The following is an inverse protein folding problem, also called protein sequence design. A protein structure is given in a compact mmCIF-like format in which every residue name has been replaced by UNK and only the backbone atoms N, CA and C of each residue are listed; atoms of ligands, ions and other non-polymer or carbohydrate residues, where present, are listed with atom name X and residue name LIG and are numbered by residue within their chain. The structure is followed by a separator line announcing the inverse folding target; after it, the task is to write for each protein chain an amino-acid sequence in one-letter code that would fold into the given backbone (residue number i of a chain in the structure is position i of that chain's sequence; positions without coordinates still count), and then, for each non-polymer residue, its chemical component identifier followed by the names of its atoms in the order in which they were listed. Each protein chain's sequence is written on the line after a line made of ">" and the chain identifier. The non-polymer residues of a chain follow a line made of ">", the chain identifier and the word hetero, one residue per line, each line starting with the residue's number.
data_IF_728323014781
#
_entry.id   IF_728323014781
#
_cell.length_a   1.000
_cell.length_b   1.000
_cell.length_c   1.000
_cell.angle_alpha   90.00
_cell.angle_beta   90.00
_cell.angle_gamma   90.00
#
_symmetry.space_group_name_H-M   'P 1'
#
loop_
_entity.id
_entity.type
_entity.pdbx_description
1 polymer ?
#
# COMPACT_ATOMS: atom_id res chain seq x y z
N UNK A 1 9.79 -11.94 -49.95
CA UNK A 1 8.40 -11.72 -49.30
C UNK A 1 8.51 -11.72 -48.00
N UNK A 2 8.62 -9.97 -47.29
CA UNK A 2 8.16 -9.76 -45.74
C UNK A 2 7.25 -9.80 -45.60
N UNK A 3 7.15 -10.39 -44.30
CA UNK A 3 5.60 -10.99 -43.09
C UNK A 3 6.05 -10.38 -41.88
N UNK A 4 4.84 -9.70 -41.46
CA UNK A 4 4.92 -8.70 -40.32
C UNK A 4 3.73 -9.58 -39.77
N UNK A 5 4.73 -10.35 -38.14
CA UNK A 5 3.71 -10.99 -37.30
C UNK A 5 3.77 -10.40 -36.37
N UNK A 6 2.59 -10.16 -35.85
CA UNK A 6 1.73 -9.86 -34.44
C UNK A 6 2.10 -10.43 -33.43
N UNK A 7 2.58 -12.07 -33.21
CA UNK A 7 2.06 -12.91 -32.52
C UNK A 7 2.75 -12.09 -31.09
N UNK A 8 4.41 -11.81 -31.05
CA UNK A 8 5.07 -11.50 -30.31
C UNK A 8 4.37 -10.39 -29.60
N UNK A 9 2.91 -9.82 -29.63
CA UNK A 9 2.92 -8.59 -28.85
C UNK A 9 1.37 -9.02 -28.32
N UNK A 10 0.75 -10.14 -28.38
CA UNK A 10 -0.79 -10.55 -27.68
C UNK A 10 -0.22 -10.72 -26.36
N UNK A 11 -1.74 -10.11 -26.02
CA UNK A 11 -2.01 -10.50 -24.40
C UNK A 11 -1.97 -11.52 -23.96
N UNK A 12 -0.65 -11.84 -23.26
CA UNK A 12 -0.69 -13.22 -22.71
C UNK A 12 -1.03 -13.43 -21.48
N UNK A 13 -2.21 -14.25 -21.14
CA UNK A 13 -2.93 -14.62 -19.87
C UNK A 13 -1.98 -15.16 -19.44
N UNK A 14 -1.80 -15.20 -17.44
CA UNK A 14 -0.69 -16.24 -16.85
C UNK A 14 0.41 -16.59 -16.72
N UNK A 15 1.05 -14.80 -17.03
CA UNK A 15 2.66 -15.64 -17.13
C UNK A 15 3.22 -14.93 -15.99
N UNK A 16 3.66 -15.59 -14.99
CA UNK A 16 3.67 -15.69 -13.39
C UNK A 16 4.78 -14.51 -13.50
N UNK A 17 5.83 -14.59 -14.46
CA UNK A 17 7.09 -13.62 -14.47
C UNK A 17 6.39 -12.20 -14.39
N UNK A 18 5.59 -11.80 -15.40
CA UNK A 18 4.94 -10.58 -15.74
C UNK A 18 4.62 -10.21 -14.39
N UNK A 19 3.45 -11.07 -13.93
CA UNK A 19 2.65 -10.58 -12.78
C UNK A 19 3.94 -10.94 -11.35
N UNK A 20 4.97 -11.04 -10.98
CA UNK A 20 5.81 -11.03 -10.29
C UNK A 20 6.33 -10.15 -10.22
N UNK A 21 6.67 -9.20 -11.16
CA UNK A 21 7.41 -7.61 -11.78
C UNK A 21 6.16 -7.07 -11.37
N UNK A 22 4.96 -6.79 -11.84
CA UNK A 22 3.59 -6.16 -11.53
C UNK A 22 3.88 -6.13 -9.97
N UNK A 23 4.08 -7.24 -8.90
CA UNK A 23 3.80 -7.51 -7.75
C UNK A 23 5.20 -6.27 -6.79
N UNK A 24 6.51 -6.12 -7.69
CA UNK A 24 7.08 -5.34 -7.31
C UNK A 24 6.73 -3.43 -7.55
N UNK A 25 5.88 -3.36 -8.49
CA UNK A 25 5.06 -1.81 -8.40
C UNK A 25 4.63 -1.38 -7.31
N UNK A 26 3.78 -2.46 -6.11
CA UNK A 26 3.22 -2.25 -5.08
C UNK A 26 4.08 -1.55 -3.98
N UNK A 27 3.89 0.30 -3.89
CA UNK A 27 4.49 0.81 -3.43
C UNK A 27 3.68 1.75 -2.24
N UNK A 28 4.34 2.20 -1.26
CA UNK A 28 3.52 3.10 0.01
C UNK A 28 3.89 4.82 -0.33
N UNK A 29 3.13 5.73 -0.26
CA UNK A 29 2.99 6.63 -0.14
C UNK A 29 2.59 7.94 0.66
N UNK A 30 2.99 8.95 0.97
CA UNK A 30 4.28 9.07 0.95
C UNK A 30 4.91 8.50 1.68
N UNK A 31 6.57 7.67 1.47
CA UNK A 31 7.70 7.00 2.22
C UNK A 31 8.39 7.16 1.85
N UNK A 32 9.48 8.15 3.12
CA UNK A 32 9.07 8.16 4.58
C UNK A 32 7.88 8.94 4.68
N UNK A 33 6.70 9.10 5.34
CA UNK A 33 5.82 9.99 5.96
C UNK A 33 6.65 10.82 7.11
N UNK A 34 6.53 12.12 6.63
CA UNK A 34 6.92 13.25 7.92
C UNK A 34 5.96 13.74 8.22
N UNK A 35 5.22 13.64 8.73
CA UNK A 35 3.30 13.74 9.31
C UNK A 35 3.36 15.11 8.48
N UNK A 36 3.07 15.13 7.58
CA UNK A 36 2.48 16.05 6.25
C UNK A 36 2.55 14.67 4.92
N UNK A 37 1.45 15.04 4.17
CA UNK A 37 0.80 14.59 2.56
C UNK A 37 0.18 15.68 1.92
N UNK A 38 0.74 16.19 0.69
CA UNK A 38 0.29 16.84 -0.09
C UNK A 38 -1.16 16.02 -0.51
N UNK A 39 -1.61 15.24 0.44
CA UNK A 39 -3.18 14.33 0.06
C UNK A 39 -4.04 14.93 1.36
N UNK A 40 -3.30 15.44 1.89
CA UNK A 40 -4.28 16.14 3.22
C UNK A 40 -4.95 17.54 2.94
N UNK A 41 -6.04 17.60 3.55
CA UNK A 41 -6.69 18.56 2.89
C UNK A 41 -7.06 19.36 4.56
N UNK A 42 -6.93 19.09 5.79
CA UNK A 42 -7.00 19.63 6.93
C UNK A 42 -5.46 19.02 7.96
N UNK A 43 -5.22 20.08 8.63
CA UNK A 43 -4.11 19.85 9.86
C UNK A 43 -4.24 18.05 10.47
N UNK A 44 -5.92 18.11 10.88
CA UNK A 44 -6.11 16.80 11.75
C UNK A 44 -6.08 15.37 10.91
N UNK A 45 -5.85 15.60 8.98
CA UNK A 45 -5.88 14.19 8.51
C UNK A 45 -4.68 13.77 8.36
N UNK A 46 -4.11 12.30 8.24
CA UNK A 46 -2.91 11.96 8.08
C UNK A 46 -3.46 10.53 7.19
N UNK A 47 -3.24 11.06 6.07
CA UNK A 47 -3.34 9.70 4.64
C UNK A 47 -2.35 8.98 4.48
N UNK A 48 -2.18 7.69 4.16
CA UNK A 48 -0.94 6.85 3.79
C UNK A 48 -2.03 6.18 2.33
N UNK A 49 -1.10 5.94 1.51
CA UNK A 49 -1.90 5.22 0.33
C UNK A 49 -0.88 4.47 0.31
N UNK A 50 -1.30 2.99 -0.17
CA UNK A 50 -1.01 1.80 -0.99
C UNK A 50 -1.30 1.66 -2.23
N UNK A 51 -0.63 1.81 -3.15
CA UNK A 51 -0.54 1.87 -4.62
C UNK A 51 -0.36 0.88 -5.52
N UNK A 52 -0.60 0.64 -6.89
CA UNK A 52 -0.46 -0.39 -7.86
C UNK A 52 -0.99 -1.54 -7.10
N UNK A 53 -2.04 -2.11 -6.17
CA UNK A 53 -3.01 -2.96 -5.86
C UNK A 53 -3.52 -3.41 -6.79
N UNK A 54 -3.64 -4.26 -6.81
CA UNK A 54 -4.61 -5.39 -7.76
C UNK A 54 -5.88 -5.66 -7.37
N UNK A 55 -7.05 -5.52 -8.02
CA UNK A 55 -8.34 -5.55 -7.68
C UNK A 55 -9.06 -6.24 -6.40
N UNK A 56 -8.04 -7.90 -6.39
CA UNK A 56 -8.45 -8.52 -4.84
C UNK A 56 -7.07 -8.51 -4.47
N UNK A 57 -6.94 -8.40 -2.84
CA UNK A 57 -5.54 -8.36 -2.58
C UNK A 57 -5.93 -8.25 -0.71
N UNK A 58 -5.16 -8.48 -0.02
CA UNK A 58 -5.58 -8.33 1.71
C UNK A 58 -3.81 -7.93 1.83
N UNK A 59 -4.33 -6.90 2.41
CA UNK A 59 -3.27 -6.10 3.13
C UNK A 59 -2.95 -5.75 4.65
N UNK A 60 -2.23 -6.58 5.03
CA UNK A 60 -2.20 -6.83 6.54
C UNK A 60 -1.15 -6.05 7.02
N UNK A 61 -0.68 -5.12 8.26
CA UNK A 61 -0.29 -4.17 8.61
C UNK A 61 0.41 -4.58 10.02
N UNK A 62 1.62 -5.03 9.89
CA UNK A 62 2.11 -4.94 11.00
C UNK A 62 3.30 -4.26 12.01
N UNK A 63 3.40 -4.37 13.38
CA UNK A 63 4.31 -3.51 13.93
C UNK A 63 5.82 -4.23 13.84
N UNK A 64 7.13 -4.14 14.00
CA UNK A 64 8.04 -4.66 14.04
C UNK A 64 8.22 -5.64 14.78
N UNK A 65 7.38 -5.27 16.16
CA UNK A 65 7.63 -6.82 17.34
C UNK A 65 6.67 -8.02 16.59
N UNK A 66 5.96 -7.79 15.15
CA UNK A 66 5.19 -8.95 14.87
C UNK A 66 3.46 -9.15 15.06
N UNK A 67 3.48 -7.53 15.35
CA UNK A 67 1.79 -7.26 16.20
C UNK A 67 1.05 -6.83 14.89
N UNK A 68 0.19 -7.54 14.65
CA UNK A 68 -1.02 -7.11 13.55
C UNK A 68 -1.75 -5.64 14.21
N UNK A 69 -1.79 -4.51 13.63
CA UNK A 69 -2.00 -3.23 13.66
C UNK A 69 -3.27 -3.29 12.77
N UNK A 70 -3.52 -3.83 11.25
CA UNK A 70 -5.00 -3.68 10.88
C UNK A 70 -4.70 -4.27 9.61
N UNK A 71 -5.99 -4.78 9.40
CA UNK A 71 -6.00 -5.94 8.16
C UNK A 71 -7.03 -5.01 7.27
N UNK A 72 -6.57 -4.78 6.04
CA UNK A 72 -7.64 -4.57 4.57
C UNK A 72 -7.61 -5.59 3.88
N UNK A 73 -9.31 -6.02 3.55
CA UNK A 73 -9.65 -6.56 2.73
C UNK A 73 -9.88 -6.17 1.47
N UNK A 74 -9.48 -5.73 0.20
CA UNK A 74 -9.80 -5.26 -1.10
C UNK A 74 -10.40 -6.30 -2.22
N UNK A 75 -11.15 -5.91 -2.61
CA UNK A 75 -12.21 -6.52 -3.75
C UNK A 75 -13.15 -5.39 -4.38
N UNK A 76 -12.24 -4.34 -5.27
CA UNK A 76 -12.73 -3.12 -5.92
C UNK A 76 -11.50 -3.10 -6.75
N UNK A 77 -12.15 -2.26 -7.90
CA UNK A 77 -11.31 -1.79 -9.15
C UNK A 77 -10.15 -0.68 -8.69
N UNK A 78 -10.13 -0.03 -7.80
CA UNK A 78 -9.86 1.18 -7.65
C UNK A 78 -8.06 0.45 -7.30
N UNK A 79 -6.83 1.27 -8.06
CA UNK A 79 -6.28 0.16 -7.71
C UNK A 79 -4.76 1.09 -6.44
N UNK A 80 -5.41 1.62 -5.41
CA UNK A 80 -4.94 2.29 -4.15
C UNK A 80 -6.18 1.90 -3.19
N UNK A 81 -5.27 2.13 -2.09
CA UNK A 81 -5.97 1.68 -0.56
C UNK A 81 -5.47 2.77 0.28
N UNK A 82 -6.39 3.31 0.86
CA UNK A 82 -5.81 4.73 1.81
C UNK A 82 -5.78 3.89 3.33
N UNK A 83 -5.04 4.56 4.09
CA UNK A 83 -4.28 3.93 5.47
C UNK A 83 -4.58 5.24 6.41
N UNK A 84 -5.22 5.86 6.94
CA UNK A 84 -5.59 6.62 8.15
C UNK A 84 -4.23 6.84 9.52
N UNK A 85 -3.13 5.71 8.78
CA UNK A 85 -2.85 5.40 10.12
C UNK A 85 -3.34 5.49 11.43
N UNK A 86 -4.47 4.33 11.91
CA UNK A 86 -4.94 4.00 12.74
C UNK A 86 -4.81 2.68 12.88
N UNK A 87 -5.11 2.06 14.12
CA UNK A 87 -5.26 0.34 14.25
C UNK A 87 -6.72 0.03 13.45
N UNK A 88 -7.05 -1.42 14.31
CA UNK A 88 -8.08 -2.00 13.97
C UNK A 88 -9.60 -0.96 14.77
N UNK A 89 -9.12 -0.45 15.84
CA UNK A 89 -10.11 0.61 17.11
C UNK A 89 -10.21 1.82 16.52
N UNK A 90 -9.62 2.01 15.26
CA UNK A 90 -9.88 3.46 15.30
C UNK A 90 -8.58 4.34 15.90
N UNK A 91 -7.37 3.96 16.78
CA UNK A 91 -6.90 4.42 17.34
C UNK A 91 -5.33 5.04 16.46
N UNK A 92 -5.08 6.18 16.28
CA UNK A 92 -3.61 6.46 16.46
C UNK A 92 -2.89 6.12 16.40
N UNK A 93 -1.65 5.21 15.44
CA UNK A 93 -0.37 4.49 16.13
C UNK A 93 0.59 5.20 16.29
N UNK A 94 1.71 4.79 16.86
CA UNK A 94 2.86 5.91 17.16
C UNK A 94 3.99 6.31 16.09
N UNK A 95 4.57 6.97 15.77
CA UNK A 95 5.54 7.14 15.13
C UNK A 95 6.84 5.83 15.01
N UNK A 96 7.01 5.68 14.08
CA UNK A 96 8.53 4.22 13.98
C UNK A 96 7.74 3.22 12.81
N UNK A 97 8.92 2.57 12.57
CA UNK A 97 8.72 1.70 11.60
C UNK A 97 7.98 0.78 11.64
N UNK A 98 6.67 -0.20 10.71
CA UNK A 98 6.05 -0.53 10.24
C UNK A 98 6.07 -1.74 9.25
N UNK A 99 5.47 -2.94 8.39
CA UNK A 99 5.99 -3.83 8.26
C UNK A 99 4.07 -3.87 6.99
N UNK A 100 4.40 -3.84 5.56
CA UNK A 100 3.01 -4.11 5.24
C UNK A 100 3.10 -4.95 4.74
N UNK A 101 2.18 -6.28 4.46
CA UNK A 101 2.21 -7.67 3.48
C UNK A 101 1.30 -7.21 3.25
N UNK A 102 1.32 -7.47 1.23
CA UNK A 102 0.27 -6.93 0.64
C UNK A 102 0.38 -8.81 0.00
N UNK A 103 -0.82 -9.62 0.30
CA UNK A 103 -1.40 -10.58 0.05
C UNK A 103 -2.16 -10.56 -1.35
N UNK A 104 -1.86 -11.11 -2.94
CA UNK A 104 -2.27 -11.08 -3.58
C UNK A 104 -2.88 -13.01 -4.05
N UNK A 105 -3.88 -13.38 -3.74
CA UNK A 105 -4.74 -14.87 -4.20
C UNK A 105 -3.60 -15.17 -6.02
N UNK A 106 -3.36 -16.13 -5.76
CA UNK A 106 -3.06 -17.20 -7.22
C UNK A 106 -1.34 -16.55 -7.35
N UNK A 107 -0.96 -15.06 -7.05
CA UNK A 107 0.08 -14.70 -7.63
C UNK A 107 1.40 -14.36 -6.28
N UNK A 108 0.84 -14.04 -5.47
CA UNK A 108 1.96 -14.10 -4.33
C UNK A 108 1.71 -13.28 -3.24
N UNK A 109 2.97 -12.89 -2.71
CA UNK A 109 3.29 -11.73 -1.31
C UNK A 109 4.18 -10.92 -1.52
N UNK A 110 4.20 -9.76 -1.49
CA UNK A 110 5.03 -8.63 -1.11
C UNK A 110 5.32 -7.85 0.49
N UNK A 111 6.27 -7.75 0.48
CA UNK A 111 6.59 -7.23 2.35
C UNK A 111 7.24 -5.86 2.13
N UNK A 112 6.43 -4.41 2.18
CA UNK A 112 7.20 -3.13 1.96
C UNK A 112 7.71 -3.00 3.59
N UNK A 113 8.46 -2.33 3.89
CA UNK A 113 8.68 -1.40 4.98
C UNK A 113 8.25 0.44 4.77
N UNK A 114 7.57 0.70 5.64
CA UNK A 114 7.10 1.93 5.60
C UNK A 114 7.34 2.62 7.35
N UNK A 115 7.69 3.86 6.88
CA UNK A 115 7.96 4.56 8.01
C UNK A 115 6.94 5.67 8.29
N UNK A 116 6.40 5.59 9.42
CA UNK A 116 5.20 6.31 9.54
C UNK A 116 5.76 7.07 11.10
N UNK A 117 5.99 8.86 10.56
CA UNK A 117 6.23 9.76 11.37
C UNK A 117 5.18 10.58 11.62
N UNK A 118 4.56 10.14 12.95
CA UNK A 118 3.17 10.67 13.69
C UNK A 118 3.82 12.36 14.55
N UNK A 119 3.25 13.37 14.01
CA UNK A 119 3.27 14.37 14.95
C UNK A 119 2.33 14.34 16.51
N UNK A 120 3.13 15.64 17.41
CA UNK A 120 1.90 15.83 18.38
C UNK A 120 0.85 16.24 17.96
N UNK A 121 -0.39 16.03 18.26
CA UNK A 121 -1.32 16.44 17.76
C UNK A 121 -1.34 18.11 18.88
N UNK A 122 -1.23 19.11 17.34
CA UNK A 122 -1.09 20.07 18.85
C UNK A 122 -2.69 20.68 18.97
N UNK A 123 -2.98 20.89 20.66
CA UNK A 123 -4.61 20.94 20.69
C UNK A 123 -4.56 21.97 21.18
N UNK A 124 -3.39 23.11 21.36
CA UNK A 124 -3.59 24.04 21.37
C UNK A 124 -3.11 25.31 20.28
N UNK A 125 -4.31 25.67 19.29
CA UNK A 125 -4.15 26.69 18.97
C UNK A 125 -3.93 28.20 18.81
N UNK A 126 -2.24 27.97 19.77
CA UNK A 126 -1.67 29.15 19.29
C UNK A 126 -0.17 29.38 19.03
#
# INVERSE_FOLDING_TARGET
>A
MYGWSMDAIATQLGAQDALKDALKMINVVPNPYYAYSDYERTRIDTRVKITNLPEKCTVRIFSVNGKLIRTFKKDSPVTSLDWDLTNFKAIPIASGVYLIHVDVPDVGEVVLKFFGGMRTPDYQGI
#
